data_IF_784057646959
#
_entry.id   IF_784057646959
#
_cell.length_a   1.000
_cell.length_b   1.000
_cell.length_c   1.000
_cell.angle_alpha   90.00
_cell.angle_beta   90.00
_cell.angle_gamma   90.00
#
_symmetry.space_group_name_H-M   'P 1'
#
loop_
_entity.id
_entity.type
_entity.pdbx_description
1 polymer ?
#
# COMPACT_ATOMS: atom_id res chain seq x y z
N UNK A 1 -17.47 -20.33 23.13
CA UNK A 1 -17.00 -19.27 22.35
C UNK A 1 -16.28 -18.03 22.88
N UNK A 2 -15.21 -17.60 22.36
CA UNK A 2 -14.72 -16.52 22.45
C UNK A 2 -15.18 -15.27 22.31
N UNK A 3 -15.50 -14.40 23.00
CA UNK A 3 -16.31 -12.97 22.36
C UNK A 3 -14.95 -12.23 21.47
N UNK A 4 -15.45 -11.46 20.94
CA UNK A 4 -14.95 -10.41 20.03
C UNK A 4 -13.72 -9.73 20.33
N UNK A 5 -12.84 -9.73 20.55
CA UNK A 5 -12.50 -8.19 21.13
C UNK A 5 -12.42 -7.00 19.89
N UNK A 6 -13.24 -6.13 20.40
CA UNK A 6 -13.10 -4.75 19.20
C UNK A 6 -11.96 -3.79 19.63
N UNK A 7 -10.82 -4.40 19.44
CA UNK A 7 -9.59 -3.53 19.97
C UNK A 7 -9.15 -2.60 18.80
N UNK A 8 -9.36 -2.77 17.06
CA UNK A 8 -8.97 -2.21 16.27
C UNK A 8 -9.12 -0.67 16.12
N UNK A 9 -7.81 -0.22 16.38
CA UNK A 9 -7.49 1.20 16.04
C UNK A 9 -7.61 1.56 14.36
N UNK A 10 -8.05 2.84 14.53
CA UNK A 10 -7.96 3.67 12.70
C UNK A 10 -7.12 4.99 13.27
N UNK A 11 -6.26 5.07 12.34
CA UNK A 11 -5.72 6.48 11.96
C UNK A 11 -6.27 7.56 11.25
N UNK A 12 -6.28 8.99 12.28
CA UNK A 12 -6.71 10.07 11.68
C UNK A 12 -6.13 10.56 10.58
N UNK A 13 -6.49 10.81 9.58
CA UNK A 13 -6.11 11.96 8.60
C UNK A 13 -5.23 12.86 9.13
N UNK A 14 -6.44 13.68 9.82
CA UNK A 14 -5.68 15.16 10.18
C UNK A 14 -4.50 15.28 11.18
N UNK A 15 -4.89 14.41 12.48
CA UNK A 15 -4.01 14.42 13.64
C UNK A 15 -3.01 13.31 13.88
N UNK A 16 -3.11 12.38 12.80
CA UNK A 16 -2.23 11.22 12.54
C UNK A 16 -2.19 10.13 13.98
N UNK A 17 -3.42 10.33 14.73
CA UNK A 17 -3.43 9.29 16.09
C UNK A 17 -4.41 8.14 16.17
N UNK A 18 -4.28 7.26 16.65
CA UNK A 18 -5.05 6.06 16.38
C UNK A 18 -6.12 5.93 16.97
N UNK A 19 -7.61 6.21 16.80
CA UNK A 19 -8.66 5.63 17.70
C UNK A 19 -9.71 4.17 17.11
N UNK A 20 -10.56 4.06 18.48
CA UNK A 20 -11.44 3.15 18.32
C UNK A 20 -12.30 3.03 17.71
N UNK A 21 -12.97 4.99 17.73
CA UNK A 21 -14.16 5.41 16.71
C UNK A 21 -13.93 6.56 16.23
N UNK A 22 -13.30 5.99 14.97
CA UNK A 22 -12.49 6.99 14.18
C UNK A 22 -13.37 8.05 13.91
N UNK A 23 -15.04 7.82 13.28
CA UNK A 23 -16.08 8.50 12.73
C UNK A 23 -15.92 9.85 13.73
N UNK A 24 -16.87 9.13 15.16
CA UNK A 24 -17.29 10.23 16.29
C UNK A 24 -15.82 11.09 16.81
N UNK A 25 -14.49 10.79 16.44
CA UNK A 25 -13.22 11.81 16.47
C UNK A 25 -13.14 12.59 15.50
N UNK A 26 -13.75 12.18 14.30
CA UNK A 26 -13.50 13.13 13.15
C UNK A 26 -15.04 14.26 13.30
N UNK A 27 -16.04 13.79 13.85
CA UNK A 27 -16.96 14.47 14.24
C UNK A 27 -17.18 15.77 15.48
N UNK A 28 -16.03 15.47 16.02
CA UNK A 28 -15.77 16.42 17.40
C UNK A 28 -14.25 16.90 17.39
N UNK A 29 -13.63 16.59 16.53
CA UNK A 29 -12.35 17.47 16.71
C UNK A 29 -11.79 17.84 15.37
N UNK A 30 -12.52 17.38 14.46
CA UNK A 30 -12.21 17.66 12.81
C UNK A 30 -13.69 18.12 11.92
N UNK A 31 -14.83 18.59 12.75
CA UNK A 31 -15.90 19.11 12.22
C UNK A 31 -16.18 20.24 11.08
N UNK A 32 -14.68 21.47 11.37
CA UNK A 32 -14.41 22.16 10.32
C UNK A 32 -13.91 22.13 9.53
N UNK A 33 -13.62 20.51 9.10
CA UNK A 33 -12.60 19.89 7.69
C UNK A 33 -13.41 19.73 6.71
N UNK A 34 -13.60 20.57 5.98
CA UNK A 34 -14.43 20.31 4.78
C UNK A 34 -15.39 19.03 4.39
N UNK A 35 -14.78 18.10 4.60
CA UNK A 35 -15.24 16.82 4.06
C UNK A 35 -16.22 15.97 5.29
N UNK A 36 -15.56 16.67 6.39
CA UNK A 36 -16.11 15.69 7.77
C UNK A 36 -17.88 16.98 7.69
N UNK A 37 -17.24 18.77 7.50
CA UNK A 37 -18.33 19.15 7.36
C UNK A 37 -19.48 18.71 6.95
N UNK A 38 -18.98 18.55 5.39
CA UNK A 38 -19.91 17.88 4.39
C UNK A 38 -21.08 16.27 4.72
N UNK A 39 -19.86 16.04 5.29
CA UNK A 39 -20.64 14.47 6.25
C UNK A 39 -21.80 15.26 7.13
N UNK A 40 -21.23 16.11 7.91
CA UNK A 40 -21.91 16.46 9.02
C UNK A 40 -23.47 16.82 8.43
N UNK A 41 -23.27 17.53 6.97
CA UNK A 41 -24.98 18.20 6.91
C UNK A 41 -25.72 17.04 6.17
N UNK A 42 -25.15 15.65 6.21
CA UNK A 42 -26.40 14.48 5.61
C UNK A 42 -26.73 13.90 7.01
N UNK A 43 -27.74 13.11 6.12
CA UNK A 43 -28.91 12.88 7.10
C UNK A 43 -27.73 11.92 8.20
N UNK A 44 -27.53 11.50 9.30
CA UNK A 44 -27.09 10.92 10.74
C UNK A 44 -27.37 9.52 9.56
N UNK A 45 -26.74 8.49 9.66
CA UNK A 45 -26.82 6.57 8.95
C UNK A 45 -27.16 6.94 7.68
N UNK A 46 -27.20 8.28 6.56
CA UNK A 46 -27.11 7.56 5.38
C UNK A 46 -26.23 7.20 4.63
N UNK A 47 -26.29 6.28 3.43
CA UNK A 47 -25.34 5.63 2.57
C UNK A 47 -24.14 6.93 2.41
N UNK A 48 -24.34 7.53 2.01
CA UNK A 48 -23.21 8.87 1.44
C UNK A 48 -22.28 9.50 2.71
N UNK A 49 -23.38 9.77 3.67
CA UNK A 49 -22.31 10.13 4.94
C UNK A 49 -21.39 8.44 5.50
N UNK A 50 -21.84 7.22 5.38
CA UNK A 50 -20.90 6.52 5.46
C UNK A 50 -20.02 6.38 4.67
N UNK A 51 -19.88 6.63 3.34
CA UNK A 51 -19.61 6.64 2.32
C UNK A 51 -18.12 7.76 2.94
N UNK A 52 -18.33 9.00 2.97
CA UNK A 52 -16.85 9.84 3.41
C UNK A 52 -16.15 9.64 4.67
N UNK A 53 -16.82 9.20 5.38
CA UNK A 53 -16.16 8.56 6.50
C UNK A 53 -15.29 7.54 6.49
N UNK A 54 -15.84 6.63 5.56
CA UNK A 54 -15.10 5.36 5.39
C UNK A 54 -13.64 5.39 4.53
N UNK A 55 -13.99 6.64 3.39
CA UNK A 55 -13.19 7.37 2.85
C UNK A 55 -11.74 7.96 3.67
N UNK A 56 -12.43 9.15 4.78
CA UNK A 56 -11.26 9.39 5.53
C UNK A 56 -10.32 8.64 6.32
N UNK A 57 -11.74 7.42 7.09
CA UNK A 57 -10.84 6.23 7.62
C UNK A 57 -9.60 5.39 7.16
N UNK A 58 -9.96 4.79 5.56
CA UNK A 58 -8.93 4.50 4.73
C UNK A 58 -7.91 5.60 4.26
N UNK A 59 -8.22 6.83 4.50
CA UNK A 59 -7.31 7.98 4.33
C UNK A 59 -6.09 7.88 5.40
N UNK A 60 -6.52 8.24 6.24
CA UNK A 60 -5.64 7.85 7.66
C UNK A 60 -4.82 6.70 7.92
N UNK A 61 -5.46 5.62 7.65
CA UNK A 61 -5.06 3.95 7.32
C UNK A 61 -4.06 4.03 6.42
N UNK A 62 -4.18 4.35 5.34
CA UNK A 62 -3.49 4.64 4.44
C UNK A 62 -1.88 4.80 4.63
N UNK A 63 -2.13 6.76 5.56
CA UNK A 63 -0.84 7.16 6.01
C UNK A 63 -0.03 6.35 6.46
N UNK A 64 -0.65 6.11 7.96
CA UNK A 64 -0.13 5.42 8.98
C UNK A 64 0.80 3.83 8.26
N UNK A 65 0.20 3.38 7.35
CA UNK A 65 0.59 2.20 6.13
C UNK A 65 1.60 2.12 5.62
N UNK A 66 1.50 3.61 5.42
CA UNK A 66 2.87 4.00 4.44
C UNK A 66 4.19 4.09 4.70
N UNK A 67 3.70 4.71 6.29
CA UNK A 67 5.15 5.41 7.67
C UNK A 67 5.33 3.31 8.07
N UNK A 68 5.16 2.67 8.18
CA UNK A 68 4.71 1.29 8.64
C UNK A 68 5.88 0.62 7.78
N UNK A 69 5.69 0.70 6.34
CA UNK A 69 6.02 -0.20 4.89
C UNK A 69 7.51 0.67 4.92
N UNK A 70 7.35 2.10 5.07
CA UNK A 70 9.11 3.05 4.91
C UNK A 70 10.04 2.66 5.97
N UNK A 71 9.21 2.65 7.25
CA UNK A 71 10.20 2.11 8.43
C UNK A 71 10.44 0.76 8.47
N UNK A 72 9.50 0.11 7.90
CA UNK A 72 9.43 -1.55 9.03
C UNK A 72 8.94 -1.17 10.30
N UNK A 73 8.90 -0.38 10.60
CA UNK A 73 8.25 -0.78 12.25
C UNK A 73 6.73 -0.48 12.67
N UNK A 74 6.25 -1.30 13.31
CA UNK A 74 5.19 -0.80 13.62
C UNK A 74 4.12 -2.44 12.92
N UNK A 75 2.64 -1.97 12.75
CA UNK A 75 1.81 -3.07 12.26
C UNK A 75 0.77 -1.86 11.74
N UNK A 76 0.69 -2.56 10.32
CA UNK A 76 -0.26 -2.10 9.04
C UNK A 76 -1.85 -2.70 9.26
N UNK A 77 -2.76 -1.53 9.42
CA UNK A 77 -3.74 -1.38 9.58
C UNK A 77 -4.63 -1.98 8.14
N UNK A 78 -5.12 -3.23 8.77
CA UNK A 78 -5.53 -3.83 7.24
C UNK A 78 -7.53 -3.66 7.08
N UNK A 79 -7.77 -3.43 6.11
CA UNK A 79 -9.36 -3.67 6.05
C UNK A 79 -10.11 -5.07 6.29
N UNK A 80 -9.52 -6.25 6.10
CA UNK A 80 -9.72 -7.23 6.96
C UNK A 80 -8.72 -8.01 7.26
N UNK A 81 -9.38 -8.33 9.11
CA UNK A 81 -8.72 -8.64 9.78
C UNK A 81 -8.42 -10.11 9.54
N UNK A 82 -7.00 -10.72 9.76
CA UNK A 82 -6.47 -12.09 9.24
C UNK A 82 -7.51 -12.56 10.60
N UNK A 83 -7.51 -14.07 10.09
CA UNK A 83 -7.90 -14.99 11.48
C UNK A 83 -7.24 -14.96 12.57
N UNK A 84 -7.68 -14.84 13.61
CA UNK A 84 -6.72 -15.04 15.45
C UNK A 84 -5.75 -15.63 14.95
N UNK A 85 -4.72 -14.95 15.31
CA UNK A 85 -3.33 -15.25 15.23
C UNK A 85 -1.83 -16.00 14.09
N UNK A 86 -2.72 -14.69 13.47
CA UNK A 86 -1.95 -14.77 11.78
C UNK A 86 -1.45 -13.05 11.68
N UNK A 87 -0.20 -12.98 12.33
CA UNK A 87 0.63 -11.99 11.93
C UNK A 87 1.05 -12.52 10.27
N UNK A 88 0.20 -11.74 8.99
CA UNK A 88 0.56 -12.24 8.02
C UNK A 88 1.85 -11.09 7.73
N UNK A 89 2.81 -11.27 7.06
CA UNK A 89 4.00 -10.28 6.38
C UNK A 89 3.63 -9.05 5.61
N UNK A 90 4.23 -8.24 6.21
CA UNK A 90 3.49 -7.12 5.56
C UNK A 90 3.54 -6.97 3.89
N UNK A 91 4.10 -7.55 3.02
CA UNK A 91 4.26 -8.01 1.56
C UNK A 91 3.06 -9.15 1.24
N UNK A 92 2.39 -9.34 2.07
CA UNK A 92 0.75 -10.44 1.79
C UNK A 92 -0.48 -9.22 1.80
N UNK A 93 -0.24 -7.89 1.79
CA UNK A 93 -1.07 -6.58 1.78
C UNK A 93 -0.95 -5.76 0.93
N UNK A 94 -1.43 -5.21 0.26
CA UNK A 94 -1.37 -3.87 -0.72
C UNK A 94 -2.49 -3.32 -1.05
N UNK A 95 -2.34 -2.14 -1.05
CA UNK A 95 -3.01 -0.89 -0.89
C UNK A 95 -4.07 -0.96 -2.61
N UNK A 96 -5.32 -0.39 -2.42
CA UNK A 96 -6.25 -0.40 -3.76
C UNK A 96 -5.31 0.65 -4.27
N UNK A 97 -5.65 0.82 -5.35
CA UNK A 97 -5.33 1.90 -6.26
C UNK A 97 -6.45 3.19 -6.32
N UNK A 98 -7.81 2.39 -5.84
CA UNK A 98 -9.27 3.68 -5.89
C UNK A 98 -9.05 3.42 -4.59
N UNK A 99 -9.43 2.68 -3.38
CA UNK A 99 -9.58 3.40 -2.56
C UNK A 99 -9.04 3.46 -1.23
N UNK A 100 -7.45 3.24 -1.79
CA UNK A 100 -5.99 3.22 -0.92
C UNK A 100 -6.70 2.25 0.66
N UNK A 101 -7.25 1.21 0.71
CA UNK A 101 -7.57 0.35 1.42
C UNK A 101 -6.34 -0.95 1.25
N UNK A 102 -5.89 -1.21 2.59
CA UNK A 102 -5.25 -2.49 2.50
C UNK A 102 -5.78 -3.90 2.41
N UNK A 103 -5.62 -4.57 1.25
CA UNK A 103 -6.55 -5.98 1.22
C UNK A 103 -5.07 -7.08 0.67
N UNK A 104 -5.06 -8.24 1.33
CA UNK A 104 -4.42 -9.53 1.15
C UNK A 104 -4.49 -9.76 -0.83
N UNK A 105 -2.70 -10.15 -1.02
CA UNK A 105 -2.58 -9.83 -2.70
C UNK A 105 -3.54 -10.43 -3.23
N UNK A 106 -3.78 -11.78 -2.76
CA UNK A 106 -4.55 -12.63 -3.28
C UNK A 106 -6.03 -12.15 -3.65
N UNK A 107 -6.95 -11.79 -2.60
CA UNK A 107 -7.89 -10.84 -2.86
C UNK A 107 -7.93 -9.81 -4.01
N UNK A 108 -6.77 -9.02 -4.18
CA UNK A 108 -6.95 -6.99 -4.25
C UNK A 108 -7.80 -7.05 -5.62
N UNK A 109 -7.69 -8.27 -6.70
CA UNK A 109 -8.45 -8.05 -7.95
C UNK A 109 -9.48 -8.11 -7.07
N UNK A 110 -10.44 -8.89 -6.52
CA UNK A 110 -11.94 -9.69 -6.30
C UNK A 110 -12.27 -7.93 -5.54
N UNK A 111 -11.80 -7.32 -5.07
CA UNK A 111 -11.62 -5.66 -4.49
C UNK A 111 -12.31 -4.74 -5.06
N UNK A 112 -11.15 -4.65 -6.00
CA UNK A 112 -10.81 -3.76 -7.15
C UNK A 112 -12.22 -3.54 -8.11
N UNK A 113 -13.07 -5.02 -9.08
CA UNK A 113 -13.77 -4.95 -9.17
C UNK A 113 -15.07 -4.21 -8.73
N UNK A 114 -14.59 -4.83 -7.46
CA UNK A 114 -16.19 -3.80 -6.63
C UNK A 114 -15.96 -2.58 -6.49
N UNK A 115 -14.76 -1.80 -5.58
CA UNK A 115 -14.46 -0.74 -5.36
C UNK A 115 -14.91 0.24 -6.36
N UNK A 116 -14.56 0.07 -7.53
CA UNK A 116 -15.11 1.29 -8.95
C UNK A 116 -15.15 0.05 -9.67
N UNK A 117 -16.11 0.07 -10.57
CA UNK A 117 -16.18 -0.68 -11.49
C UNK A 117 -15.70 0.03 -12.97
N UNK A 118 -14.57 -0.30 -13.05
CA UNK A 118 -14.15 0.50 -14.54
C UNK A 118 -14.53 -0.39 -15.75
N UNK A 119 -14.83 0.64 -16.60
CA UNK A 119 -15.40 0.07 -18.09
C UNK A 119 -14.79 -1.06 -18.70
N UNK A 120 -13.65 -1.33 -18.43
CA UNK A 120 -12.63 -2.23 -19.24
C UNK A 120 -12.27 -3.69 -18.49
N UNK A 121 -11.93 -4.65 -18.91
CA UNK A 121 -11.65 -5.48 -18.62
C UNK A 121 -10.27 -6.07 -17.94
N UNK A 122 -10.15 -5.64 -16.72
CA UNK A 122 -9.00 -5.74 -15.89
C UNK A 122 -8.88 -7.26 -15.87
N UNK A 123 -7.36 -7.46 -16.41
CA UNK A 123 -7.15 -9.01 -15.67
C UNK A 123 -6.62 -8.63 -14.18
N UNK A 124 -6.39 -9.99 -13.81
CA UNK A 124 -6.15 -9.85 -12.03
C UNK A 124 -4.38 -9.09 -11.77
N UNK A 125 -3.34 -9.34 -12.57
CA UNK A 125 -2.21 -8.98 -12.62
C UNK A 125 -2.27 -7.46 -13.01
N UNK A 126 -3.22 -6.98 -13.23
CA UNK A 126 -3.10 -5.01 -13.35
C UNK A 126 -3.32 -4.77 -12.12
N UNK A 127 -4.66 -5.49 -11.59
CA UNK A 127 -4.49 -4.71 -10.35
C UNK A 127 -4.15 -4.72 -8.75
N UNK A 128 -2.78 -5.86 -9.15
CA UNK A 128 -1.38 -6.15 -8.28
C UNK A 128 -0.62 -4.90 -9.02
N UNK A 129 -0.19 -4.83 -9.86
CA UNK A 129 0.46 -3.95 -10.71
C UNK A 129 0.23 -2.40 -10.15
N UNK A 130 -0.76 -2.06 -10.30
CA UNK A 130 -1.23 -0.54 -9.74
C UNK A 130 -0.98 -0.49 -8.62
N UNK A 131 -1.20 -1.78 -7.67
CA UNK A 131 -0.95 -1.29 -5.92
C UNK A 131 0.35 -1.62 -5.89
N UNK A 132 1.12 -2.74 -6.26
CA UNK A 132 2.40 -1.99 -6.05
C UNK A 132 3.04 -0.85 -6.06
N UNK A 133 2.66 -0.39 -7.53
CA UNK A 133 3.04 1.49 -7.65
C UNK A 133 3.02 2.29 -6.58
N UNK A 134 1.87 2.24 -5.72
CA UNK A 134 1.31 2.96 -4.22
C UNK A 134 2.24 2.50 -3.09
N UNK A 135 3.21 1.43 -3.51
CA UNK A 135 4.35 1.09 -2.28
C UNK A 135 5.34 2.37 -2.13
N UNK A 136 5.60 2.66 -1.09
CA UNK A 136 7.00 3.43 -0.69
C UNK A 136 7.88 2.84 -0.84
N UNK A 137 9.53 3.60 -1.48
CA UNK A 137 10.21 3.46 -1.87
C UNK A 137 11.47 4.06 -0.31
N UNK A 138 12.48 3.41 -0.35
CA UNK A 138 12.95 3.86 0.88
C UNK A 138 14.13 5.06 0.40
N UNK A 139 14.14 6.23 1.26
CA UNK A 139 14.77 7.53 1.53
C UNK A 139 15.73 7.12 0.91
N UNK A 140 16.68 6.20 1.03
CA UNK A 140 18.04 6.24 0.35
C UNK A 140 18.23 5.86 -1.35
N UNK A 141 16.98 5.99 -1.83
CA UNK A 141 16.43 5.62 -3.14
C UNK A 141 16.69 6.28 -3.74
N UNK A 142 17.32 7.65 -4.95
CA UNK A 142 16.98 8.11 -5.74
C UNK A 142 15.83 8.25 -6.32
N UNK A 143 15.36 9.60 -7.08
CA UNK A 143 14.61 9.43 -8.03
C UNK A 143 14.45 8.97 -9.69
N UNK A 144 15.76 8.96 -9.78
CA UNK A 144 16.20 8.18 -11.09
C UNK A 144 15.79 6.44 -10.69
N UNK A 145 16.02 6.28 -9.85
CA UNK A 145 16.01 4.41 -9.16
C UNK A 145 14.78 4.27 -9.17
N UNK A 146 13.97 5.00 -8.32
CA UNK A 146 12.08 4.99 -8.56
C UNK A 146 11.30 4.51 -10.16
N UNK A 147 12.21 5.86 -11.05
CA UNK A 147 11.58 5.69 -12.32
C UNK A 147 11.69 4.48 -13.03
N UNK A 148 13.25 3.49 -12.43
CA UNK A 148 13.53 2.57 -13.07
C UNK A 148 12.48 1.20 -12.44
N UNK A 149 12.54 1.25 -11.13
CA UNK A 149 11.77 0.27 -10.15
C UNK A 149 10.37 0.55 -11.00
N UNK A 150 9.68 2.00 -11.33
CA UNK A 150 7.81 1.76 -11.49
C UNK A 150 7.85 1.57 -12.95
N UNK A 151 8.82 1.81 -13.83
CA UNK A 151 9.03 1.42 -15.76
C UNK A 151 9.05 -0.59 -15.33
N UNK A 152 9.47 -0.81 -14.50
CA UNK A 152 9.74 -2.16 -14.50
C UNK A 152 8.09 -3.20 -14.39
N UNK A 153 8.25 -4.33 -14.81
CA UNK A 153 6.81 -4.90 -14.59
C UNK A 153 6.48 -5.66 -13.08
N UNK A 154 5.87 -4.94 -12.54
CA UNK A 154 5.04 -4.75 -11.10
C UNK A 154 4.75 -6.14 -11.12
N UNK A 155 5.77 -6.89 -10.71
CA UNK A 155 5.25 -8.31 -10.65
C UNK A 155 5.97 -8.83 -8.78
N UNK A 156 6.13 -10.44 -8.50
CA UNK A 156 6.47 -10.65 -7.37
C UNK A 156 7.95 -10.45 -7.35
N UNK A 157 8.71 -10.21 -8.67
CA UNK A 157 9.78 -10.20 -8.67
C UNK A 157 10.18 -8.81 -8.55
N UNK A 158 9.83 -7.28 -8.94
CA UNK A 158 9.51 -6.39 -8.58
C UNK A 158 9.20 -5.84 -6.95
N UNK A 159 8.56 -6.63 -6.02
CA UNK A 159 7.87 -6.73 -4.52
C UNK A 159 9.21 -7.03 -4.23
N UNK A 160 10.18 -8.09 -4.44
CA UNK A 160 11.21 -8.64 -3.68
C UNK A 160 11.99 -8.06 -3.65
N UNK A 161 12.40 -7.29 -4.91
CA UNK A 161 13.35 -6.10 -4.96
C UNK A 161 13.42 -4.92 -4.13
N UNK A 162 11.64 -4.57 -4.24
CA UNK A 162 11.34 -3.37 -3.83
C UNK A 162 11.69 -3.42 -2.08
N UNK A 163 11.87 -4.66 -1.91
CA UNK A 163 11.45 -4.99 0.00
C UNK A 163 13.29 -5.47 0.16
N UNK A 164 13.72 -5.42 -1.00
CA UNK A 164 15.07 -5.80 -0.30
C UNK A 164 16.64 -4.64 -0.42
N UNK A 165 16.88 -4.69 1.05
CA UNK A 165 17.69 -3.42 1.35
C UNK A 165 18.91 -3.99 0.76
N UNK A 166 19.45 -4.61 0.47
CA UNK A 166 20.87 -4.80 -0.32
C UNK A 166 20.93 -5.18 -1.88
N UNK A 167 19.61 -5.09 -2.58
CA UNK A 167 19.85 -5.26 -3.75
C UNK A 167 19.43 -3.68 -4.23
N UNK A 168 18.58 -3.09 -3.47
CA UNK A 168 18.47 -2.06 -3.34
C UNK A 168 19.53 -0.83 -3.67
N UNK A 169 20.76 -0.83 -2.35
CA UNK A 169 21.87 -0.63 -2.52
C UNK A 169 22.67 -0.94 -3.58
N UNK A 170 22.92 -2.17 -3.66
CA UNK A 170 23.76 -2.30 -4.89
C UNK A 170 23.28 -1.87 -6.16
N UNK A 171 22.06 -1.67 -6.47
CA UNK A 171 21.36 -0.90 -7.84
C UNK A 171 21.91 0.42 -7.79
N UNK A 172 21.79 0.76 -6.82
CA UNK A 172 21.89 2.74 -6.82
C UNK A 172 23.51 3.01 -6.75
N UNK A 173 24.12 2.33 -6.63
CA UNK A 173 25.48 2.37 -6.46
C UNK A 173 25.52 1.76 -8.27
N UNK A 174 25.08 0.53 -8.75
CA UNK A 174 25.12 0.47 -10.13
C UNK A 174 24.59 1.44 -11.23
N UNK A 175 23.92 2.23 -11.31
CA UNK A 175 23.28 3.38 -11.53
C UNK A 175 23.98 4.90 -11.25
N UNK A 176 25.20 5.00 -10.15
CA UNK A 176 25.88 5.74 -10.22
C UNK A 176 27.04 5.84 -11.15
N UNK A 177 27.13 4.57 -11.62
CA UNK A 177 28.48 4.49 -12.12
C UNK A 177 28.06 4.51 -13.74
N UNK A 178 26.81 3.80 -14.24
CA UNK A 178 26.03 3.82 -15.29
C UNK A 178 25.78 5.30 -16.18
N UNK A 179 25.68 6.13 -15.07
CA UNK A 179 25.02 7.63 -16.12
C UNK A 179 23.65 7.67 -16.29
N UNK A 180 23.58 8.89 -16.72
CA UNK A 180 21.60 9.26 -17.01
C UNK A 180 21.86 8.96 -18.45
N UNK A 181 21.31 8.01 -18.95
CA UNK A 181 20.74 7.62 -20.47
C UNK A 181 19.57 6.59 -20.25
N UNK A 182 18.54 7.25 -21.42
CA UNK A 182 17.20 5.62 -21.40
C UNK A 182 17.33 4.50 -21.66
N UNK A 183 18.57 3.86 -22.32
CA UNK A 183 19.27 3.05 -22.65
C UNK A 183 19.76 2.18 -21.50
N UNK A 184 20.52 3.51 -20.67
CA UNK A 184 21.06 2.58 -19.57
C UNK A 184 20.29 1.66 -18.34
N UNK A 185 18.81 3.17 -18.39
CA UNK A 185 17.98 2.43 -17.17
C UNK A 185 17.37 1.30 -17.78
N UNK A 186 16.98 1.07 -18.73
CA UNK A 186 16.47 -0.41 -19.51
C UNK A 186 17.41 -1.04 -19.24
N UNK A 187 18.29 -1.43 -19.47
CA UNK A 187 19.62 -1.98 -19.24
C UNK A 187 19.69 -2.57 -17.31
N UNK A 188 19.65 -1.61 -16.62
CA UNK A 188 19.40 -1.48 -15.32
C UNK A 188 18.40 -2.01 -14.87
N UNK A 189 17.50 -1.88 -15.53
CA UNK A 189 16.03 -2.62 -15.34
C UNK A 189 16.09 -4.20 -15.39
N UNK A 190 16.81 -4.46 -16.75
CA UNK A 190 16.37 -5.86 -16.97
C UNK A 190 17.48 -6.90 -15.80
N UNK A 191 18.80 -6.25 -15.64
CA UNK A 191 19.75 -6.70 -14.83
C UNK A 191 19.14 -6.69 -13.28
N UNK A 192 18.26 -5.76 -12.96
CA UNK A 192 17.57 -6.08 -11.61
C UNK A 192 16.57 -7.25 -11.60
N UNK A 193 16.17 -7.48 -12.48
CA UNK A 193 14.96 -8.51 -12.70
C UNK A 193 15.51 -9.93 -12.86
N UNK A 194 16.88 -10.04 -13.48
CA UNK A 194 17.71 -11.16 -13.86
C UNK A 194 18.12 -11.64 -11.97
N UNK A 195 18.71 -10.42 -11.46
CA UNK A 195 19.39 -10.54 -9.99
C UNK A 195 18.03 -10.72 -9.28
N UNK A 196 16.77 -10.54 -8.98
CA UNK A 196 16.19 -10.63 -8.58
C UNK A 196 15.28 -12.27 -9.18
N UNK A 197 15.49 -12.92 -10.14
CA UNK A 197 15.02 -14.36 -10.32
C UNK A 197 15.98 -15.58 -9.57
N UNK A 198 17.46 -14.54 -10.31
CA UNK A 198 18.15 -15.68 -9.31
C UNK A 198 18.40 -15.64 -8.07
N UNK A 199 17.99 -14.62 -6.94
CA UNK A 199 17.59 -14.51 -5.56
C UNK A 199 16.34 -15.07 -5.28
N UNK A 200 15.17 -15.25 -5.83
CA UNK A 200 14.09 -15.78 -5.70
C UNK A 200 14.25 -17.73 -5.85
N UNK A 201 15.38 -18.44 -7.03
CA UNK A 201 15.48 -19.22 -6.62
C UNK A 201 16.59 -20.12 -5.27
N UNK A 202 17.51 -19.09 -5.34
CA UNK A 202 18.36 -19.31 -3.96
C UNK A 202 17.60 -19.28 -3.07
N UNK A 203 16.49 -18.64 -2.89
CA UNK A 203 15.64 -18.91 -1.75
C UNK A 203 14.96 -20.28 -1.46
N UNK A 204 14.40 -20.95 -2.53
CA UNK A 204 13.91 -22.39 -2.72
C UNK A 204 15.01 -23.44 -1.73
N UNK A 205 16.45 -23.17 -2.03
CA UNK A 205 17.15 -23.93 -1.75
C UNK A 205 18.13 -23.76 -0.62
N UNK A 206 17.91 -22.49 0.23
CA UNK A 206 17.95 -22.59 1.84
C UNK A 206 16.64 -21.84 2.50
#
# INVERSE_FOLDING_TARGET
MKKRKWDKKHFCVFCCKPYSKIAQHLESAHDGEMEVAHALSLKKKSKKRKEIFDRLRKAGDYEHNMEVLKDRRGSLVVNKRAKHGETAPGDTFLPCSNCRGFYPKKYIWRHAKLCKPMSVSSCKLQHVRESLALLPVKEFVSKQMKGILDSMTQDDIALMIRNDDYMLRFIEHFISKAGHSTHSERYIAQKMRELGRLLKEFRKIT
#
